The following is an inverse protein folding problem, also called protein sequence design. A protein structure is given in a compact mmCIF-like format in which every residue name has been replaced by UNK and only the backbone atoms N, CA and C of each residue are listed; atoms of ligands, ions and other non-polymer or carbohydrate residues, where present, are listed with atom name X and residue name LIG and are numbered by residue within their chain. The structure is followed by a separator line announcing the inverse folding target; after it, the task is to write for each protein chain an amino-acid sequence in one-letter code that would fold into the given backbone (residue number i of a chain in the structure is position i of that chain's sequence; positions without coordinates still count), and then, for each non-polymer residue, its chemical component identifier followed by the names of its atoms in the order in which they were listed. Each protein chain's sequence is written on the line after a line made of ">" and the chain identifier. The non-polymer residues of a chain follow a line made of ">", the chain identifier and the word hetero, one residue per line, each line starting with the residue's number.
data_IF_107850510291
#
_entry.id   IF_107850510291
#
_cell.length_a   1.000
_cell.length_b   1.000
_cell.length_c   1.000
_cell.angle_alpha   90.00
_cell.angle_beta   90.00
_cell.angle_gamma   90.00
#
_symmetry.space_group_name_H-M   'P 1'
#
loop_
_entity.id
_entity.type
_entity.pdbx_description
1 polymer ?
#
# COMPACT_ATOMS: atom_id res chain seq x y z
N UNK A 1 -68.33 -21.13 -18.94
CA UNK A 1 -67.09 -21.23 -19.23
C UNK A 1 -66.18 -20.60 -19.12
N UNK A 2 -64.88 -20.85 -18.27
CA UNK A 2 -63.87 -20.05 -18.23
C UNK A 2 -63.08 -19.01 -17.74
N UNK A 3 -63.34 -18.80 -16.52
CA UNK A 3 -62.28 -18.07 -15.79
C UNK A 3 -60.60 -18.15 -16.27
N UNK A 4 -59.62 -17.84 -16.76
CA UNK A 4 -58.15 -17.81 -16.86
C UNK A 4 -57.66 -17.05 -15.64
N UNK A 5 -57.31 -17.60 -14.67
CA UNK A 5 -56.27 -17.34 -13.62
C UNK A 5 -54.93 -16.93 -13.94
N UNK A 6 -55.03 -15.67 -13.83
CA UNK A 6 -53.48 -14.87 -14.13
C UNK A 6 -52.74 -15.21 -12.95
N UNK A 7 -51.47 -15.72 -13.18
CA UNK A 7 -50.78 -15.83 -12.58
C UNK A 7 -49.52 -15.23 -12.63
N UNK A 8 -49.65 -13.73 -11.95
CA UNK A 8 -48.51 -12.89 -12.09
C UNK A 8 -47.19 -13.28 -10.95
N UNK A 9 -46.57 -13.69 -11.53
CA UNK A 9 -44.96 -14.35 -10.57
C UNK A 9 -44.33 -13.55 -10.42
N UNK A 10 -44.46 -13.00 -8.70
CA UNK A 10 -44.01 -11.79 -8.59
C UNK A 10 -42.31 -12.15 -8.36
N UNK A 11 -41.23 -11.55 -8.68
CA UNK A 11 -40.13 -11.92 -8.57
C UNK A 11 -39.51 -12.37 -6.61
N UNK A 12 -38.75 -13.43 -6.76
CA UNK A 12 -38.66 -13.92 -5.05
C UNK A 12 -37.76 -12.89 -4.82
N UNK A 13 -38.23 -12.46 -3.39
CA UNK A 13 -37.26 -11.62 -2.40
C UNK A 13 -35.93 -12.22 -2.29
N UNK A 14 -35.46 -13.22 -2.80
CA UNK A 14 -34.16 -13.83 -2.22
C UNK A 14 -33.40 -13.60 -3.89
N UNK A 15 -34.38 -13.28 -4.58
CA UNK A 15 -33.21 -12.95 -5.95
C UNK A 15 -33.15 -11.39 -6.02
N UNK A 16 -33.88 -10.75 -5.40
CA UNK A 16 -33.52 -8.89 -5.36
C UNK A 16 -32.36 -8.95 -4.07
N UNK A 17 -32.26 -9.76 -2.98
CA UNK A 17 -31.38 -9.87 -2.38
C UNK A 17 -29.82 -10.11 -2.37
N UNK A 18 -29.51 -10.74 -3.33
CA UNK A 18 -28.25 -11.35 -4.13
C UNK A 18 -27.90 -10.45 -4.95
N UNK A 19 -28.56 -9.84 -5.87
CA UNK A 19 -28.60 -8.74 -6.71
C UNK A 19 -28.38 -7.26 -6.24
N UNK A 20 -28.74 -6.92 -5.05
CA UNK A 20 -28.46 -5.88 -4.12
C UNK A 20 -27.00 -5.94 -3.55
N UNK A 21 -26.48 -7.29 -3.37
CA UNK A 21 -24.56 -7.69 -2.78
C UNK A 21 -24.08 -7.61 -4.03
N UNK A 22 -24.49 -8.03 -5.02
CA UNK A 22 -23.41 -8.05 -6.28
C UNK A 22 -23.37 -6.52 -6.75
N UNK A 23 -24.69 -5.19 -6.34
CA UNK A 23 -24.41 -4.19 -6.83
C UNK A 23 -23.57 -3.35 -5.54
N UNK A 24 -23.65 -3.98 -4.73
CA UNK A 24 -22.88 -3.28 -3.30
C UNK A 24 -21.00 -3.66 -3.51
N UNK A 25 -20.94 -5.13 -3.88
CA UNK A 25 -19.78 -5.35 -4.27
C UNK A 25 -19.08 -4.52 -5.17
N UNK A 26 -19.97 -4.07 -6.57
CA UNK A 26 -19.59 -3.63 -7.91
C UNK A 26 -19.24 -1.83 -7.12
N UNK A 27 -19.43 -1.54 -7.19
CA UNK A 27 -19.79 0.00 -5.71
C UNK A 27 -18.48 0.14 -4.89
N UNK A 28 -17.77 -0.78 -4.01
CA UNK A 28 -17.04 -0.91 -3.69
C UNK A 28 -15.89 -0.96 -4.70
N UNK A 29 -16.14 -1.90 -5.40
CA UNK A 29 -14.14 -2.01 -6.46
C UNK A 29 -14.34 -1.07 -7.18
N UNK A 30 -15.78 -0.33 -7.39
CA UNK A 30 -15.29 0.90 -8.52
C UNK A 30 -14.78 1.78 -7.82
N UNK A 31 -14.98 2.08 -5.98
CA UNK A 31 -14.22 3.12 -5.04
C UNK A 31 -13.24 2.64 -5.40
N UNK A 32 -12.93 1.84 -5.18
CA UNK A 32 -11.36 1.08 -4.64
C UNK A 32 -10.40 1.61 -6.17
N UNK A 33 -10.94 1.29 -7.13
CA UNK A 33 -10.32 1.29 -8.51
C UNK A 33 -10.36 2.84 -9.21
N UNK A 34 -10.68 3.53 -8.84
CA UNK A 34 -10.59 5.14 -8.53
C UNK A 34 -9.82 5.52 -7.72
N UNK A 35 -9.83 5.53 -6.42
CA UNK A 35 -8.91 5.53 -5.26
C UNK A 35 -7.52 5.53 -5.63
N UNK A 36 -7.42 3.50 -6.03
CA UNK A 36 -5.91 3.29 -6.07
C UNK A 36 -4.39 4.00 -6.42
N UNK A 37 -4.68 4.68 -7.59
CA UNK A 37 -3.75 5.32 -8.51
C UNK A 37 -3.20 6.81 -7.17
N UNK A 38 -4.25 7.22 -6.42
CA UNK A 38 -3.87 8.33 -5.75
C UNK A 38 -3.16 7.69 -4.52
N UNK A 39 -3.69 6.08 -3.86
CA UNK A 39 -3.22 5.73 -2.67
C UNK A 39 -1.82 5.17 -2.99
N UNK A 40 -1.67 4.31 -4.32
CA UNK A 40 -0.52 3.71 -4.73
C UNK A 40 0.66 4.91 -4.50
N UNK A 41 0.70 6.43 -5.27
CA UNK A 41 1.59 7.35 -5.23
C UNK A 41 1.47 8.46 -3.94
N UNK A 42 0.84 8.25 -2.99
CA UNK A 42 1.11 9.15 -1.88
C UNK A 42 2.08 7.58 -0.97
N UNK A 43 1.60 5.89 -0.99
CA UNK A 43 2.48 5.32 -0.48
C UNK A 43 4.09 4.97 -1.01
N UNK A 44 4.55 5.12 -2.11
CA UNK A 44 5.27 5.60 -2.84
C UNK A 44 6.20 6.42 -2.10
N UNK A 45 5.62 7.60 -2.29
CA UNK A 45 6.19 8.64 -1.60
C UNK A 45 6.39 8.75 0.12
N UNK A 46 5.63 7.72 0.96
CA UNK A 46 5.73 7.74 2.06
C UNK A 46 7.06 6.37 2.27
N UNK A 47 6.97 4.98 1.15
CA UNK A 47 8.18 4.03 1.83
C UNK A 47 9.16 4.83 1.46
N UNK A 48 9.39 5.78 -0.05
CA UNK A 48 11.24 6.17 0.18
C UNK A 48 11.19 7.12 0.61
N UNK A 49 10.50 7.73 0.89
CA UNK A 49 11.14 9.02 2.59
C UNK A 49 11.11 8.09 3.52
N UNK A 50 10.26 7.17 4.06
CA UNK A 50 10.68 6.69 5.25
C UNK A 50 12.25 5.43 5.25
N UNK A 51 11.98 4.62 3.75
CA UNK A 51 13.71 4.33 3.24
C UNK A 51 14.80 5.27 3.65
N UNK A 52 15.18 6.64 3.43
CA UNK A 52 15.67 7.35 3.07
C UNK A 52 16.23 7.64 4.41
N UNK A 53 15.02 8.81 5.07
CA UNK A 53 15.03 8.87 6.36
C UNK A 53 15.81 7.28 7.56
N UNK A 54 14.79 6.86 7.60
CA UNK A 54 15.65 5.28 8.07
C UNK A 54 17.14 4.97 8.33
N UNK A 55 17.44 4.99 6.87
CA UNK A 55 19.08 4.60 6.41
C UNK A 55 19.89 5.97 7.03
N UNK A 56 19.30 6.99 7.35
CA UNK A 56 20.07 7.91 7.40
C UNK A 56 20.19 8.19 8.66
N UNK A 57 19.11 8.07 9.31
CA UNK A 57 19.06 7.83 10.68
C UNK A 57 20.54 6.40 11.16
N UNK A 58 19.99 5.06 10.87
CA UNK A 58 20.76 3.95 10.88
C UNK A 58 22.47 4.60 10.52
N UNK A 59 22.63 5.10 9.41
CA UNK A 59 24.13 4.97 9.15
C UNK A 59 24.83 5.92 9.02
N UNK A 60 23.97 6.99 8.91
CA UNK A 60 25.25 8.46 8.88
C UNK A 60 24.91 8.54 10.67
N UNK A 61 23.54 8.72 10.87
CA UNK A 61 23.75 9.30 12.33
C UNK A 61 24.04 8.34 13.23
N UNK A 62 24.56 6.69 13.13
CA UNK A 62 24.32 5.59 13.97
C UNK A 62 23.88 5.08 15.08
N UNK A 63 22.45 5.54 14.83
CA UNK A 63 21.13 4.79 15.55
C UNK A 63 20.77 3.65 15.04
N UNK A 64 20.37 3.18 15.80
CA UNK A 64 19.62 1.50 16.05
C UNK A 64 18.13 2.16 15.34
N UNK A 65 18.13 1.07 14.17
CA UNK A 65 17.26 1.25 13.12
C UNK A 65 15.62 1.20 13.70
N UNK A 66 15.38 0.43 14.89
CA UNK A 66 14.02 0.13 15.11
C UNK A 66 13.60 1.67 16.18
N UNK A 67 14.76 2.86 16.90
CA UNK A 67 14.22 3.94 16.70
C UNK A 67 14.21 4.85 15.63
N UNK A 68 14.72 4.64 14.72
CA UNK A 68 14.08 5.58 13.59
C UNK A 68 12.46 5.94 13.04
N UNK A 69 11.90 4.62 12.97
CA UNK A 69 10.63 4.99 13.36
C UNK A 69 9.92 6.69 13.70
N UNK A 70 10.41 6.81 15.25
CA UNK A 70 10.16 8.12 15.37
C UNK A 70 10.59 9.46 14.71
N UNK A 71 10.89 9.37 14.01
CA UNK A 71 11.89 10.49 12.92
C UNK A 71 10.63 10.61 11.89
N UNK A 72 9.56 9.46 11.63
CA UNK A 72 8.85 9.70 10.96
C UNK A 72 7.59 10.95 11.04
N UNK A 73 6.95 11.05 9.41
CA UNK A 73 5.83 12.23 9.89
C UNK A 73 4.67 11.73 10.44
N UNK A 74 3.64 12.42 10.49
CA UNK A 74 1.90 11.64 11.07
C UNK A 74 1.70 11.30 9.82
N UNK A 75 0.71 10.36 9.94
CA UNK A 75 0.35 9.57 8.39
C UNK A 75 1.06 8.58 7.62
N UNK A 76 2.54 8.00 8.70
CA UNK A 76 3.16 7.22 7.84
C UNK A 76 3.08 6.18 8.77
N UNK A 77 1.82 5.53 9.53
CA UNK A 77 1.58 4.43 10.71
C UNK A 77 1.94 3.10 9.42
N UNK A 78 1.33 3.29 8.83
CA UNK A 78 1.48 1.97 7.90
C UNK A 78 3.22 1.74 7.36
N UNK A 79 4.00 2.72 7.46
CA UNK A 79 5.19 2.73 6.71
C UNK A 79 6.13 1.57 7.73
N UNK A 80 6.20 0.45 6.94
CA UNK A 80 7.25 -0.43 7.87
C UNK A 80 8.62 -0.73 7.14
N UNK A 81 9.59 -0.71 8.31
CA UNK A 81 11.13 -0.54 7.66
C UNK A 81 11.61 -2.05 7.90
N UNK A 82 13.01 -2.24 7.27
CA UNK A 82 13.53 -3.41 7.34
C UNK A 82 15.50 -2.93 7.35
N UNK A 83 16.00 -3.73 8.00
CA UNK A 83 17.87 -2.93 8.38
C UNK A 83 18.42 -4.56 7.07
N UNK A 84 19.39 -4.45 6.54
CA UNK A 84 19.84 -4.90 5.71
C UNK A 84 21.54 -4.36 6.07
N UNK A 85 22.05 -4.87 7.45
CA UNK A 85 23.50 -4.46 7.20
C UNK A 85 24.42 -4.32 6.61
N UNK A 86 24.45 -5.61 5.95
CA UNK A 86 25.87 -6.11 4.79
C UNK A 86 25.80 -5.26 3.89
N UNK A 87 24.83 -4.94 3.23
CA UNK A 87 24.54 -4.08 2.03
C UNK A 87 24.36 -2.70 2.36
N UNK A 88 24.25 -2.22 3.60
CA UNK A 88 23.93 -0.88 4.62
C UNK A 88 22.67 -0.65 3.59
N UNK A 89 21.58 -0.88 4.09
CA UNK A 89 20.23 -0.75 2.73
C UNK A 89 19.74 -0.96 3.88
N UNK A 90 18.50 -0.09 3.84
CA UNK A 90 17.29 0.22 4.56
C UNK A 90 15.96 -0.23 3.77
N UNK A 91 15.01 -1.06 3.54
CA UNK A 91 13.52 -1.20 2.88
C UNK A 91 12.64 -0.70 3.42
N UNK A 92 12.01 -0.05 3.07
CA UNK A 92 10.84 0.67 3.41
C UNK A 92 9.18 0.33 2.48
N UNK A 93 8.26 -0.33 3.43
CA UNK A 93 6.95 -1.02 2.43
C UNK A 93 5.53 -0.46 3.15
N UNK A 94 4.89 0.18 1.98
CA UNK A 94 3.36 0.02 2.44
C UNK A 94 2.78 -1.22 2.09
N UNK A 95 1.76 -1.92 3.21
CA UNK A 95 1.24 -2.79 2.49
C UNK A 95 0.56 -3.12 1.17
N UNK A 96 0.81 -3.76 0.58
CA UNK A 96 0.37 -4.00 -1.09
C UNK A 96 0.72 -2.82 -1.99
N UNK A 97 0.90 -1.77 -1.79
CA UNK A 97 1.08 -1.04 -2.33
C UNK A 97 2.35 -0.09 -2.73
N UNK A 98 3.02 -0.37 -1.67
CA UNK A 98 4.77 0.27 -2.12
C UNK A 98 5.60 -0.08 -1.74
N UNK A 99 7.23 -0.43 -2.20
CA UNK A 99 8.20 -0.72 -1.28
C UNK A 99 9.57 0.09 -1.97
N UNK A 100 10.47 0.56 -1.35
CA UNK A 100 11.48 1.43 -1.40
C UNK A 100 12.70 1.19 -0.93
N UNK A 101 13.37 1.06 -1.81
CA UNK A 101 15.35 0.99 -0.83
C UNK A 101 16.13 2.35 -0.55
N UNK A 102 16.44 2.38 0.01
CA UNK A 102 17.77 3.44 0.44
C UNK A 102 19.01 2.73 0.67
N UNK A 103 20.12 2.65 0.07
CA UNK A 103 21.46 2.28 0.30
C UNK A 103 22.26 3.79 0.64
N UNK A 104 23.11 3.36 1.59
CA UNK A 104 24.12 4.29 2.48
C UNK A 104 25.56 4.31 1.19
N UNK A 105 26.18 4.77 1.03
CA UNK A 105 27.33 4.79 -0.55
C UNK A 105 28.00 6.17 0.69
N UNK A 106 28.95 5.68 1.10
CA UNK A 106 30.59 6.12 1.55
C UNK A 106 30.86 7.34 0.92
N UNK A 107 30.33 8.78 1.24
CA UNK A 107 30.65 9.92 0.93
C UNK A 107 30.01 10.72 0.30
N UNK A 108 29.18 9.66 -0.26
CA UNK A 108 27.39 10.44 -0.68
C UNK A 108 26.37 10.34 0.70
N UNK A 109 26.47 9.57 1.45
CA UNK A 109 25.17 9.25 1.87
C UNK A 109 24.49 8.47 1.59
N UNK A 110 22.51 8.48 2.43
CA UNK A 110 21.78 7.56 1.72
C UNK A 110 21.63 8.60 0.60
N UNK A 111 21.65 7.32 -0.68
CA UNK A 111 20.73 7.18 -1.36
C UNK A 111 19.18 6.24 -2.38
N UNK A 112 18.51 6.89 -2.30
CA UNK A 112 17.03 5.93 -2.65
C UNK A 112 17.50 5.29 -3.89
N UNK A 113 17.36 3.82 -3.99
CA UNK A 113 17.67 3.01 -5.14
C UNK A 113 16.06 3.29 -6.21
N UNK A 114 16.44 3.37 -7.33
CA UNK A 114 15.90 3.49 -8.62
C UNK A 114 15.44 1.57 -8.61
N UNK A 115 14.38 1.32 -9.90
CA UNK A 115 13.38 0.11 -10.06
C UNK A 115 14.32 -0.36 -10.44
N UNK A 116 15.12 -0.43 -11.38
CA UNK A 116 16.38 -1.43 -11.76
C UNK A 116 17.33 -1.58 -10.79
N UNK A 117 17.65 -1.41 -9.74
CA UNK A 117 18.59 -1.67 -8.77
C UNK A 117 17.96 -2.23 -7.90
N UNK A 118 16.44 -2.13 -7.51
CA UNK A 118 15.53 -2.30 -7.07
C UNK A 118 15.12 -4.19 -7.05
N UNK A 119 14.95 -4.55 -8.97
CA UNK A 119 14.42 -5.27 -8.92
C UNK A 119 15.76 -6.55 -9.56
N UNK A 120 16.80 -5.75 -8.68
CA UNK A 120 18.28 -6.56 -8.96
C UNK A 120 19.01 -7.14 -7.64
N UNK A 121 17.98 -6.92 -6.25
CA UNK A 121 18.13 -7.16 -4.41
C UNK A 121 17.73 -8.69 -4.72
#
# INVERSE_FOLDING_TARGET
>A
MNQASNSSTAPSRKFKKRHAIYILLAIIAAAIFFAYPGLKAQSQLGASYGAHIACSCRYVSGRDVNSCKGDFEDGMEMVSISDDPENKRVTASVPLLAKSVAQYRKGWGCQQLNETEMDAL
#
